data_IF_980989782518
#
_entry.id   IF_980989782518
#
_cell.length_a   1.000
_cell.length_b   1.000
_cell.length_c   1.000
_cell.angle_alpha   90.00
_cell.angle_beta   90.00
_cell.angle_gamma   90.00
#
_symmetry.space_group_name_H-M   'P 1'
#
loop_
_entity.id
_entity.type
_entity.pdbx_description
1 polymer ?
#
# COMPACT_ATOMS: atom_id res chain seq x y z
N UNK A 1 -3.89 28.52 7.60
CA UNK A 1 -2.79 27.04 7.30
C UNK A 1 -3.33 25.72 8.50
N UNK A 2 -4.63 25.07 7.74
CA UNK A 2 -4.78 24.57 8.27
C UNK A 2 -4.12 22.89 8.57
N UNK A 3 -3.85 22.72 9.73
CA UNK A 3 -2.71 21.28 10.15
C UNK A 3 -4.53 20.32 10.36
N UNK A 4 -4.40 19.36 9.30
CA UNK A 4 -5.71 18.73 9.52
C UNK A 4 -5.14 17.76 10.73
N UNK A 5 -5.88 17.77 12.02
CA UNK A 5 -5.61 17.01 12.94
C UNK A 5 -6.32 15.10 12.95
N UNK A 6 -5.71 14.92 11.75
CA UNK A 6 -6.05 13.48 11.16
C UNK A 6 -4.85 12.55 12.09
N UNK A 7 -5.73 11.80 13.11
CA UNK A 7 -4.59 10.54 13.94
C UNK A 7 -4.18 9.61 12.48
N UNK A 8 -3.09 9.34 12.41
CA UNK A 8 -2.60 8.17 11.23
C UNK A 8 -3.04 7.20 11.74
N UNK A 9 -3.96 6.65 10.57
CA UNK A 9 -4.38 4.84 10.89
C UNK A 9 -3.28 4.24 10.74
N UNK A 10 -3.75 2.79 11.25
CA UNK A 10 -2.84 1.88 11.76
C UNK A 10 -1.84 1.22 9.96
N UNK A 11 -2.66 1.84 9.18
CA UNK A 11 -1.95 1.32 7.68
C UNK A 11 -1.09 2.59 7.50
N UNK A 12 -1.59 3.86 7.59
CA UNK A 12 -0.27 5.02 7.06
C UNK A 12 0.53 5.14 7.65
N UNK A 13 0.46 4.73 9.68
CA UNK A 13 1.38 4.39 10.01
C UNK A 13 2.48 3.19 9.83
N UNK A 14 2.18 2.06 9.33
CA UNK A 14 2.80 1.05 8.42
C UNK A 14 3.34 1.69 7.62
N UNK A 15 2.92 2.21 6.69
CA UNK A 15 3.42 2.47 5.26
C UNK A 15 4.38 3.80 5.50
N UNK A 16 4.32 4.36 6.64
CA UNK A 16 5.48 5.42 7.11
C UNK A 16 6.66 4.52 7.63
N UNK A 17 6.74 3.76 8.35
CA UNK A 17 7.42 3.26 8.56
C UNK A 17 8.24 2.23 7.60
N UNK A 18 7.70 2.03 6.98
CA UNK A 18 8.35 0.70 5.59
C UNK A 18 8.89 1.41 4.92
N UNK A 19 8.46 3.22 4.66
CA UNK A 19 9.06 4.35 3.80
C UNK A 19 10.33 4.44 4.45
N UNK A 20 10.50 5.24 5.71
CA UNK A 20 11.88 5.17 6.66
C UNK A 20 12.49 4.07 6.67
N UNK A 21 12.37 2.99 6.66
CA UNK A 21 12.62 1.72 6.82
C UNK A 21 13.74 1.21 5.34
N UNK A 22 13.50 2.13 4.35
CA UNK A 22 14.00 1.58 3.18
C UNK A 22 14.94 3.07 2.88
N UNK A 23 14.65 3.80 3.78
CA UNK A 23 15.70 5.20 3.35
C UNK A 23 16.80 5.35 4.29
N UNK A 24 16.65 4.80 5.39
CA UNK A 24 17.39 4.73 6.74
C UNK A 24 19.14 3.61 5.76
N UNK A 25 20.16 4.30 6.05
CA UNK A 25 21.35 3.64 6.04
C UNK A 25 22.04 2.28 6.82
N UNK A 26 21.53 2.54 7.96
CA UNK A 26 21.48 1.31 9.31
C UNK A 26 20.52 1.33 10.57
N UNK A 27 20.59 0.51 11.16
CA UNK A 27 19.72 0.04 12.18
C UNK A 27 19.51 1.38 12.89
N UNK A 28 20.59 2.10 13.85
CA UNK A 28 20.37 3.43 14.45
C UNK A 28 19.81 4.49 13.99
N UNK A 29 20.14 4.48 12.36
CA UNK A 29 19.12 5.47 11.98
C UNK A 29 18.02 5.36 11.62
N UNK A 30 17.78 4.45 11.72
CA UNK A 30 16.13 3.93 11.29
C UNK A 30 15.71 4.08 12.96
N UNK A 31 16.29 3.92 14.14
CA UNK A 31 15.54 3.85 15.06
C UNK A 31 15.47 5.21 15.57
N UNK A 32 16.41 6.30 14.97
CA UNK A 32 16.43 7.81 15.51
C UNK A 32 15.25 8.26 14.18
N UNK A 33 15.05 7.78 13.03
CA UNK A 33 14.17 8.41 12.69
C UNK A 33 12.35 8.19 12.46
N UNK A 34 12.42 6.85 13.03
CA UNK A 34 11.09 6.08 13.80
C UNK A 34 10.71 7.32 14.93
N UNK A 35 11.60 7.17 15.70
CA UNK A 35 11.43 7.88 17.05
C UNK A 35 10.65 9.35 16.91
N UNK A 36 11.52 10.26 15.90
CA UNK A 36 11.20 11.76 16.12
C UNK A 36 10.13 11.22 15.29
N UNK A 37 9.33 10.26 14.32
CA UNK A 37 7.90 10.32 13.62
C UNK A 37 7.25 9.81 14.93
N UNK A 38 7.12 9.43 16.13
CA UNK A 38 6.80 9.03 17.24
C UNK A 38 5.84 7.33 16.43
N UNK A 39 6.68 6.39 15.70
CA UNK A 39 6.73 5.32 14.83
C UNK A 39 7.26 4.38 16.32
N UNK A 40 6.92 2.88 16.43
CA UNK A 40 7.80 2.31 16.21
C UNK A 40 8.56 1.31 15.42
N UNK A 41 9.25 0.47 15.42
CA UNK A 41 9.67 -0.72 14.35
C UNK A 41 8.95 -1.78 14.20
N UNK A 42 7.88 -1.92 15.56
CA UNK A 42 7.04 -3.17 14.60
C UNK A 42 6.25 -2.89 14.68
N UNK A 43 5.45 -1.38 14.07
CA UNK A 43 4.54 -1.32 13.02
C UNK A 43 4.94 -1.15 11.39
N UNK A 44 6.02 -1.33 11.14
CA UNK A 44 6.61 -1.49 9.83
C UNK A 44 6.47 -2.75 9.39
N UNK A 45 6.20 -4.20 10.44
CA UNK A 45 6.26 -5.24 10.42
C UNK A 45 4.53 -5.60 10.79
N UNK A 46 4.09 -4.57 10.98
CA UNK A 46 1.93 -5.10 11.16
C UNK A 46 1.71 -5.47 10.02
N UNK A 47 1.17 -6.80 10.01
CA UNK A 47 -0.10 -7.24 9.09
C UNK A 47 -0.88 -6.45 8.36
N UNK A 48 -0.65 -5.52 7.23
CA UNK A 48 -1.40 -4.77 6.61
C UNK A 48 -2.30 -5.84 5.82
N UNK A 49 -3.82 -5.34 5.68
CA UNK A 49 -4.28 -6.49 4.69
C UNK A 49 -4.05 -6.06 3.21
N UNK A 50 -2.84 -6.60 2.61
CA UNK A 50 -3.19 -6.41 1.32
C UNK A 50 -4.22 -6.80 0.32
N UNK A 51 -4.59 -5.92 -0.27
CA UNK A 51 -5.55 -6.56 -1.04
C UNK A 51 -5.17 -7.75 -2.33
N UNK A 52 -5.77 -8.37 -1.98
CA UNK A 52 -5.45 -9.80 -3.17
C UNK A 52 -4.48 -9.70 -4.66
N UNK A 53 -3.68 -9.22 -4.52
CA UNK A 53 -3.36 -9.08 -6.45
C UNK A 53 -3.93 -10.10 -7.34
N UNK A 54 -5.04 -9.57 -7.46
CA UNK A 54 -6.18 -10.42 -8.66
C UNK A 54 -4.65 -10.86 -9.82
N UNK A 55 -4.28 -11.77 -10.48
CA UNK A 55 -3.72 -12.45 -10.91
C UNK A 55 -3.91 -11.41 -12.63
N UNK A 56 -3.22 -10.65 -13.19
CA UNK A 56 -3.59 -9.30 -14.04
C UNK A 56 -3.67 -10.09 -15.39
N UNK A 57 -3.40 -11.47 -15.54
CA UNK A 57 -3.44 -12.63 -16.36
C UNK A 57 -4.24 -13.71 -16.16
N UNK A 58 -5.43 -13.24 -16.02
CA UNK A 58 -6.83 -14.29 -16.46
C UNK A 58 -7.07 -14.97 -17.70
N UNK A 59 -6.67 -16.14 -17.88
CA UNK A 59 -7.14 -16.94 -19.19
C UNK A 59 -8.67 -16.71 -19.24
N UNK A 60 -9.23 -15.72 -20.33
CA UNK A 60 -10.67 -16.31 -20.78
C UNK A 60 -10.69 -16.61 -21.63
N UNK A 61 -11.96 -17.77 -21.58
CA UNK A 61 -12.75 -18.64 -22.45
C UNK A 61 -13.27 -17.29 -23.37
N UNK A 62 -13.32 -18.12 -24.46
CA UNK A 62 -13.94 -17.81 -25.96
C UNK A 62 -15.24 -17.02 -25.56
N UNK A 63 -16.17 -17.16 -24.90
CA UNK A 63 -17.55 -16.65 -24.71
C UNK A 63 -17.12 -15.33 -23.89
N UNK A 64 -16.20 -15.45 -22.50
CA UNK A 64 -16.08 -14.35 -21.55
C UNK A 64 -15.13 -13.62 -22.58
N UNK A 65 -14.84 -13.81 -23.42
CA UNK A 65 -13.49 -12.80 -24.17
C UNK A 65 -14.37 -11.78 -24.96
N UNK A 66 -15.51 -13.08 -25.90
CA UNK A 66 -16.32 -12.32 -26.05
C UNK A 66 -17.15 -10.87 -25.53
N UNK A 67 -17.68 -11.63 -24.88
CA UNK A 67 -18.32 -10.78 -23.47
C UNK A 67 -18.07 -9.03 -22.88
N UNK A 68 -16.39 -9.28 -23.16
CA UNK A 68 -15.21 -8.38 -22.48
C UNK A 68 -15.28 -7.26 -23.62
N UNK A 69 -15.21 -7.51 -25.04
CA UNK A 69 -15.00 -6.76 -26.00
C UNK A 69 -16.28 -6.06 -26.20
N UNK A 70 -17.45 -6.80 -26.31
CA UNK A 70 -18.95 -6.12 -26.21
C UNK A 70 -18.84 -4.80 -25.70
N UNK A 71 -18.59 -5.16 -24.46
CA UNK A 71 -18.56 -4.35 -23.17
C UNK A 71 -17.83 -3.32 -23.47
N UNK A 72 -16.50 -3.03 -24.09
CA UNK A 72 -15.40 -2.43 -24.18
C UNK A 72 -16.06 -1.42 -25.54
N UNK A 73 -16.54 -2.21 -26.06
CA UNK A 73 -17.04 -1.24 -27.38
C UNK A 73 -18.59 -0.59 -27.17
N UNK A 74 -19.33 -1.15 -26.39
CA UNK A 74 -20.71 -0.11 -25.54
C UNK A 74 -20.48 1.13 -25.08
N UNK A 75 -19.00 1.08 -24.40
CA UNK A 75 -18.91 2.36 -23.46
C UNK A 75 -17.81 3.43 -23.86
N UNK A 76 -17.71 3.15 -25.51
CA UNK A 76 -17.22 4.32 -25.80
C UNK A 76 -18.21 4.73 -27.00
#
# INVERSE_FOLDING_TARGET
MEISSHEPTPEERHRTARAVAGQAKDADELRELLAMLGLSPAEGRAPVPRPRRQPANRTLTIPELTAFVQRATAAA
#
